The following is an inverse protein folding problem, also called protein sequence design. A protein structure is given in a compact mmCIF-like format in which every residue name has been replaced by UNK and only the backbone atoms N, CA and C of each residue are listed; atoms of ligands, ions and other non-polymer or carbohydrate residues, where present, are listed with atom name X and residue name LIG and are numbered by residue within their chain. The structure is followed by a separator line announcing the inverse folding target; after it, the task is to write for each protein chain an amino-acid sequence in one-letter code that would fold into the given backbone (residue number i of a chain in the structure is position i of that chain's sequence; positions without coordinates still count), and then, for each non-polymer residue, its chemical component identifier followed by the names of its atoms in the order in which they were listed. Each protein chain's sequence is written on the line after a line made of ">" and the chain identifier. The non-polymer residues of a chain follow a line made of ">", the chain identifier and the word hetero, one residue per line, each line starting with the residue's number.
data_IF_095124945184
#
_entry.id   IF_095124945184
#
_cell.length_a   1.000
_cell.length_b   1.000
_cell.length_c   1.000
_cell.angle_alpha   90.00
_cell.angle_beta   90.00
_cell.angle_gamma   90.00
#
_symmetry.space_group_name_H-M   'P 1'
#
loop_
_entity.id
_entity.type
_entity.pdbx_description
1 polymer ?
#
# COMPACT_ATOMS: atom_id res chain seq x y z
N UNK A 1 23.27 5.34 -18.28
CA UNK A 1 23.16 5.94 -16.79
C UNK A 1 22.29 4.98 -16.04
N UNK A 2 23.12 4.61 -14.32
CA UNK A 2 22.15 3.93 -14.00
C UNK A 2 22.44 5.10 -12.92
N UNK A 3 20.41 4.81 -12.02
CA UNK A 3 20.05 5.73 -11.35
C UNK A 3 19.91 4.62 -10.08
N UNK A 4 19.90 5.27 -9.20
CA UNK A 4 19.08 4.40 -7.75
C UNK A 4 18.09 5.36 -7.10
N UNK A 5 17.12 4.79 -7.09
CA UNK A 5 15.85 5.19 -6.45
C UNK A 5 15.69 4.46 -4.73
N UNK A 6 16.02 5.28 -3.70
CA UNK A 6 15.78 4.89 -2.64
C UNK A 6 14.94 5.64 -1.39
N UNK A 7 14.46 4.88 -0.62
CA UNK A 7 13.22 5.06 0.30
C UNK A 7 13.70 4.52 1.50
N UNK A 8 14.02 4.93 2.52
CA UNK A 8 14.66 3.79 3.48
C UNK A 8 14.49 5.19 5.05
N UNK A 9 14.87 4.50 6.05
CA UNK A 9 14.84 5.49 7.60
C UNK A 9 14.16 6.07 7.99
N UNK A 10 12.63 5.25 7.35
CA UNK A 10 11.22 5.58 8.35
C UNK A 10 10.88 4.81 8.68
N UNK A 11 9.75 3.80 7.07
CA UNK A 11 9.14 2.67 6.98
C UNK A 11 9.28 2.11 6.01
N UNK A 12 9.09 1.00 5.77
CA UNK A 12 9.32 -0.02 4.60
C UNK A 12 10.33 -0.13 3.64
N UNK A 13 11.30 0.23 3.94
CA UNK A 13 12.59 0.59 3.29
C UNK A 13 12.65 -0.34 1.74
N UNK A 14 13.28 0.53 0.86
CA UNK A 14 12.90 0.03 -0.46
C UNK A 14 13.82 0.48 -1.30
N UNK A 15 14.16 -0.08 -2.55
CA UNK A 15 15.66 0.12 -3.49
C UNK A 15 15.19 -0.27 -4.62
N UNK A 16 15.02 0.75 -5.80
CA UNK A 16 14.83 0.48 -7.34
C UNK A 16 16.27 1.44 -7.88
N UNK A 17 16.27 0.28 -9.09
CA UNK A 17 17.21 0.48 -10.05
C UNK A 17 17.10 0.81 -11.15
N UNK A 18 17.52 2.06 -11.82
CA UNK A 18 17.09 2.33 -13.48
C UNK A 18 18.16 2.21 -14.01
N UNK A 19 18.24 1.81 -15.50
CA UNK A 19 18.62 1.90 -16.58
C UNK A 19 18.25 2.67 -17.65
N UNK A 20 18.87 3.74 -18.24
CA UNK A 20 18.57 4.72 -19.21
C UNK A 20 17.20 5.42 -19.07
N UNK A 21 16.93 5.31 -17.59
CA UNK A 21 15.80 5.23 -17.21
C UNK A 21 14.32 4.66 -17.58
N UNK A 22 14.52 3.24 -17.80
CA UNK A 22 13.94 2.18 -17.72
C UNK A 22 14.35 1.25 -15.77
N UNK A 23 12.66 1.20 -15.38
CA UNK A 23 12.88 0.01 -13.94
C UNK A 23 13.59 -1.50 -14.75
N UNK A 24 14.69 -1.78 -14.01
CA UNK A 24 15.13 -2.53 -14.25
C UNK A 24 15.31 -3.64 -13.13
N UNK A 25 14.96 -3.42 -11.78
CA UNK A 25 14.95 -3.98 -10.34
C UNK A 25 13.85 -3.11 -9.23
N UNK A 26 13.53 -4.08 -8.50
CA UNK A 26 12.84 -3.18 -7.39
C UNK A 26 12.53 -4.12 -6.39
N UNK A 27 12.99 -4.29 -5.13
CA UNK A 27 12.92 -4.66 -3.81
C UNK A 27 12.89 -4.32 -2.55
N UNK A 28 11.72 -4.52 -1.77
CA UNK A 28 11.71 -3.90 -0.18
C UNK A 28 12.94 -4.99 0.66
N UNK A 29 13.18 -4.26 1.22
CA UNK A 29 14.65 -4.45 2.79
C UNK A 29 13.83 -5.94 3.71
N UNK A 30 12.57 -6.09 3.79
CA UNK A 30 11.64 -7.12 4.13
C UNK A 30 11.65 -8.62 3.77
N UNK A 31 12.24 -8.91 2.39
CA UNK A 31 12.31 -9.38 1.46
C UNK A 31 13.80 -10.25 1.97
N UNK A 32 14.70 -9.75 2.62
CA UNK A 32 16.05 -10.01 2.78
C UNK A 32 16.06 -10.03 4.15
N UNK A 33 15.68 -9.04 4.92
CA UNK A 33 15.86 -9.41 6.52
C UNK A 33 14.68 -10.02 7.08
N UNK A 34 13.70 -10.49 6.45
CA UNK A 34 12.56 -10.48 7.07
C UNK A 34 12.08 -10.58 8.41
N UNK A 35 12.45 -9.44 8.41
CA UNK A 35 11.72 -8.61 9.15
C UNK A 35 10.24 -7.60 8.76
N UNK A 36 8.63 -7.64 9.01
CA UNK A 36 7.91 -6.70 8.29
C UNK A 36 8.00 -5.50 8.18
N UNK A 37 7.79 -4.74 7.20
CA UNK A 37 8.32 -2.93 7.38
C UNK A 37 9.21 -2.91 7.49
N UNK A 38 10.48 -3.23 7.68
CA UNK A 38 11.79 -2.86 7.80
C UNK A 38 12.22 -1.47 7.43
N UNK A 39 12.49 -0.60 8.50
CA UNK A 39 12.68 0.43 8.11
C UNK A 39 13.83 0.97 7.50
N UNK A 40 15.14 0.24 7.73
CA UNK A 40 16.53 -0.09 6.96
C UNK A 40 16.65 -0.88 5.76
N UNK A 41 17.76 -0.26 5.31
CA UNK A 41 18.34 -1.15 4.33
C UNK A 41 19.13 -2.20 4.88
N UNK A 42 19.42 -3.30 3.84
CA UNK A 42 20.63 -4.18 4.17
C UNK A 42 21.76 -4.63 3.53
N UNK A 43 22.64 -5.03 3.88
CA UNK A 43 23.42 -5.47 2.59
C UNK A 43 23.16 -6.27 1.44
N UNK A 44 22.36 -7.02 1.95
CA UNK A 44 21.92 -8.43 0.80
C UNK A 44 21.03 -7.38 0.10
N UNK A 45 20.01 -6.03 -0.05
CA UNK A 45 19.71 -5.83 -0.84
C UNK A 45 20.27 -4.77 -1.73
N UNK A 46 21.75 -4.06 -1.12
CA UNK A 46 22.49 -3.33 -2.56
C UNK A 46 23.07 -4.05 -2.79
N UNK A 47 23.82 -5.53 -2.30
CA UNK A 47 24.78 -6.16 -3.15
C UNK A 47 23.38 -7.08 -4.02
N UNK A 48 22.56 -7.45 -4.02
CA UNK A 48 21.31 -7.58 -4.97
C UNK A 48 21.59 -6.41 -6.21
N UNK A 49 20.85 -5.19 -5.76
CA UNK A 49 20.92 -4.31 -6.88
C UNK A 49 22.27 -4.10 -7.50
N UNK A 50 23.55 -4.12 -7.03
CA UNK A 50 24.79 -4.45 -7.73
C UNK A 50 24.57 -4.77 -8.95
N UNK A 51 24.18 -6.00 -9.20
CA UNK A 51 23.76 -6.87 -10.39
C UNK A 51 23.30 -6.31 -11.34
N UNK A 52 22.28 -5.29 -11.13
CA UNK A 52 21.86 -4.53 -12.36
C UNK A 52 22.40 -3.20 -12.31
N UNK A 53 23.42 -2.93 -11.96
CA UNK A 53 24.56 -1.91 -12.20
C UNK A 53 25.07 -0.91 -11.01
N UNK A 54 26.22 -0.37 -11.46
CA UNK A 54 26.81 0.35 -10.19
C UNK A 54 25.94 1.51 -10.26
N UNK A 55 25.52 2.04 -9.31
CA UNK A 55 24.62 3.96 -9.85
C UNK A 55 25.81 4.67 -9.81
N UNK A 56 25.14 5.77 -10.81
CA UNK A 56 26.13 7.23 -11.53
C UNK A 56 25.77 7.90 -10.20
N UNK A 57 24.15 8.02 -10.10
CA UNK A 57 23.07 9.08 -8.97
C UNK A 57 22.87 8.33 -7.75
N UNK A 58 22.19 8.74 -6.56
CA UNK A 58 21.14 8.49 -5.79
C UNK A 58 20.08 9.17 -5.58
N UNK A 59 19.06 9.07 -6.22
CA UNK A 59 17.85 9.98 -5.56
C UNK A 59 17.17 9.41 -4.29
N UNK A 60 17.00 9.93 -3.54
CA UNK A 60 16.48 9.74 -1.87
C UNK A 60 14.96 10.09 -2.16
N UNK A 61 14.03 9.36 -1.38
CA UNK A 61 12.79 9.72 -1.73
C UNK A 61 12.04 10.93 -0.42
N UNK A 62 13.15 11.40 0.49
CA UNK A 62 12.55 12.40 1.05
C UNK A 62 13.57 13.83 1.53
N UNK A 63 13.77 15.01 2.08
CA UNK A 63 14.33 16.13 2.07
C UNK A 63 14.75 16.05 3.87
N UNK A 64 16.14 15.27 4.28
CA UNK A 64 16.65 15.25 5.41
C UNK A 64 16.44 16.06 6.33
N UNK A 65 16.88 17.46 5.88
CA UNK A 65 16.94 18.95 6.33
C UNK A 65 15.18 18.62 6.92
N UNK A 66 14.33 18.67 5.76
CA UNK A 66 13.02 18.63 6.67
C UNK A 66 12.53 17.95 7.76
N UNK A 67 12.95 16.46 6.94
CA UNK A 67 12.78 16.26 8.40
C UNK A 67 12.97 15.99 9.75
N UNK A 68 14.38 16.52 9.83
CA UNK A 68 14.90 16.74 10.69
C UNK A 68 14.63 18.33 11.47
N UNK A 69 13.90 19.39 11.03
CA UNK A 69 13.60 20.01 11.48
C UNK A 69 11.68 20.18 11.68
N UNK A 70 11.36 19.00 11.27
CA UNK A 70 10.00 18.35 11.84
C UNK A 70 10.07 17.59 13.37
N UNK A 71 11.08 17.01 13.23
CA UNK A 71 11.33 16.38 14.29
C UNK A 71 11.55 16.78 15.97
N UNK A 72 12.37 17.73 15.27
CA UNK A 72 12.79 18.73 16.61
C UNK A 72 11.21 19.49 16.88
N UNK A 73 10.79 20.58 15.80
CA UNK A 73 9.76 21.07 16.37
C UNK A 73 8.42 20.14 17.30
N UNK A 74 8.25 18.96 16.63
CA UNK A 74 7.69 18.17 17.25
C UNK A 74 8.17 17.24 18.70
N UNK A 75 8.98 17.64 19.34
CA UNK A 75 9.97 17.48 20.20
C UNK A 75 10.42 15.96 20.40
N UNK A 76 11.20 15.64 19.57
CA UNK A 76 11.44 14.36 19.15
C UNK A 76 13.30 14.51 18.77
N UNK A 77 13.70 15.41 19.41
CA UNK A 77 14.74 16.42 19.47
C UNK A 77 15.59 16.78 17.80
N UNK A 78 17.07 16.50 17.74
CA UNK A 78 17.97 17.25 16.60
C UNK A 78 18.69 16.13 16.27
N UNK A 79 17.24 15.33 15.16
CA UNK A 79 17.99 14.05 14.63
C UNK A 79 18.95 14.39 13.07
N UNK A 80 19.62 15.41 13.41
CA UNK A 80 21.04 15.63 12.03
C UNK A 80 22.07 14.29 11.53
N UNK A 81 22.49 13.85 12.51
CA UNK A 81 23.30 12.69 12.28
C UNK A 81 22.43 11.65 11.93
N UNK A 82 21.72 10.80 12.41
CA UNK A 82 20.38 9.51 12.34
C UNK A 82 19.58 10.25 10.58
N UNK A 83 19.79 11.46 10.55
CA UNK A 83 18.74 11.71 8.98
C UNK A 83 20.19 11.70 8.26
N UNK A 84 21.42 11.81 8.72
CA UNK A 84 22.68 12.39 7.32
C UNK A 84 22.58 11.31 6.33
N UNK A 85 21.95 11.33 5.20
CA UNK A 85 22.18 10.11 4.12
C UNK A 85 23.62 9.62 3.37
N UNK A 86 24.31 10.42 3.69
CA UNK A 86 25.84 9.67 3.27
C UNK A 86 26.35 8.79 4.15
N UNK A 87 26.23 9.46 5.93
CA UNK A 87 27.06 8.52 6.68
C UNK A 87 25.60 7.68 6.88
N UNK A 88 25.02 7.48 6.82
CA UNK A 88 23.61 6.04 6.82
C UNK A 88 24.35 5.17 5.73
N UNK A 89 24.27 5.44 4.01
CA UNK A 89 25.17 4.57 3.16
C UNK A 89 26.38 4.16 3.72
N UNK A 90 27.22 4.86 4.26
CA UNK A 90 28.47 4.46 4.82
C UNK A 90 28.50 3.49 5.44
N UNK A 91 28.03 3.27 6.55
CA UNK A 91 27.67 2.10 7.22
C UNK A 91 27.54 1.12 6.50
N UNK A 92 27.15 0.48 5.40
CA UNK A 92 27.03 -0.54 4.77
C UNK A 92 27.95 -1.13 4.00
N UNK A 93 29.00 -0.49 4.48
CA UNK A 93 30.99 -0.60 3.51
C UNK A 93 30.31 -1.22 2.18
N UNK A 94 29.79 -0.26 1.24
CA UNK A 94 29.85 -1.13 0.02
C UNK A 94 30.33 0.29 -1.07
N UNK A 95 31.62 0.16 -1.11
CA UNK A 95 32.30 0.69 -1.85
C UNK A 95 32.04 1.81 -3.25
N UNK A 96 30.93 1.02 -4.04
CA UNK A 96 30.30 1.32 -5.29
C UNK A 96 29.72 2.56 -4.94
N UNK A 97 28.36 3.18 -3.74
CA UNK A 97 28.08 3.78 -3.41
C UNK A 97 28.36 5.19 -2.54
N UNK A 98 29.93 5.08 -1.95
CA UNK A 98 30.45 6.18 -1.17
C UNK A 98 30.87 7.45 -1.76
N UNK A 99 30.96 7.44 -3.25
CA UNK A 99 31.23 8.83 -3.65
C UNK A 99 30.14 9.15 -5.14
N UNK A 100 28.96 8.49 -4.49
CA UNK A 100 27.71 8.71 -5.67
C UNK A 100 27.15 9.84 -5.72
N UNK A 101 26.79 10.66 -6.19
CA UNK A 101 26.24 12.02 -6.02
C UNK A 101 24.88 11.75 -5.77
N UNK A 102 24.58 12.35 -4.30
CA UNK A 102 22.84 12.13 -4.09
C UNK A 102 21.76 13.70 -3.72
N UNK A 103 21.00 13.14 -4.77
CA UNK A 103 19.87 14.01 -4.75
C UNK A 103 18.66 13.43 -3.74
N UNK A 104 17.87 14.94 -3.64
CA UNK A 104 16.44 14.59 -2.84
C UNK A 104 15.38 14.82 -3.63
N UNK A 105 14.16 14.17 -3.79
CA UNK A 105 12.60 14.90 -3.64
C UNK A 105 12.10 14.84 -1.97
N UNK A 106 10.80 15.50 -2.60
CA UNK A 106 10.11 15.43 -1.63
C UNK A 106 9.22 14.46 -1.09
N UNK A 107 8.42 14.04 0.07
CA UNK A 107 7.98 12.38 0.50
C UNK A 107 6.68 12.69 -0.29
N UNK A 108 6.01 13.51 -0.09
CA UNK A 108 4.63 13.52 -1.30
C UNK A 108 4.82 13.97 -2.59
N UNK A 109 6.15 14.39 -2.84
CA UNK A 109 5.95 14.24 -4.46
C UNK A 109 6.39 13.01 -5.06
N UNK A 110 7.40 12.38 -4.23
CA UNK A 110 7.73 11.04 -4.52
C UNK A 110 6.83 10.23 -4.43
N UNK A 111 5.30 9.92 -4.10
CA UNK A 111 4.25 9.59 -3.64
C UNK A 111 3.50 9.80 -5.01
N UNK A 112 3.48 11.01 -5.46
CA UNK A 112 2.51 11.47 -6.55
C UNK A 112 3.62 10.90 -7.53
N UNK A 113 4.51 10.99 -7.46
CA UNK A 113 5.26 10.41 -8.89
C UNK A 113 5.10 8.94 -9.10
N UNK A 114 5.22 8.16 -8.09
CA UNK A 114 5.10 6.91 -7.59
C UNK A 114 3.85 6.28 -8.40
N UNK A 115 2.82 6.45 -8.02
CA UNK A 115 1.24 6.86 -8.26
C UNK A 115 1.12 7.26 -9.98
N UNK A 116 0.92 8.35 -10.59
CA UNK A 116 0.84 9.04 -11.83
C UNK A 116 1.39 8.12 -13.00
N UNK A 117 3.13 8.69 -12.75
CA UNK A 117 3.54 8.57 -13.56
C UNK A 117 3.97 6.97 -14.11
N UNK A 118 2.91 5.74 -13.38
CA UNK A 118 3.04 4.55 -13.48
C UNK A 118 1.57 4.21 -14.07
N UNK A 119 0.56 5.29 -13.46
CA UNK A 119 -0.92 5.00 -14.10
C UNK A 119 -1.11 4.77 -15.54
N UNK A 120 -0.45 5.24 -16.31
CA UNK A 120 -0.93 5.12 -17.51
C UNK A 120 -1.71 6.66 -18.33
N UNK A 121 -2.21 7.40 -17.72
CA UNK A 121 -2.96 8.44 -17.36
C UNK A 121 -1.84 9.60 -18.01
N UNK A 122 -2.80 10.06 -18.79
CA UNK A 122 -2.13 11.29 -19.80
C UNK A 122 -2.30 12.95 -18.86
N UNK A 123 -3.88 12.82 -18.25
CA UNK A 123 -3.88 13.91 -16.87
C UNK A 123 -4.69 12.82 -15.74
N UNK A 124 -4.33 13.64 -14.54
CA UNK A 124 -4.86 12.77 -13.21
C UNK A 124 -4.97 14.46 -12.34
N UNK A 125 -6.09 14.22 -11.09
CA UNK A 125 -5.96 14.21 -10.24
C UNK A 125 -5.28 13.45 -9.30
N UNK A 126 -4.17 13.74 -8.63
CA UNK A 126 -3.38 12.87 -7.61
C UNK A 126 -4.08 13.17 -5.82
N UNK A 127 -4.29 12.35 -5.42
CA UNK A 127 -4.44 12.42 -3.73
C UNK A 127 -3.32 11.58 -3.27
N UNK A 128 -2.72 12.44 -2.23
CA UNK A 128 -1.53 11.61 -1.01
C UNK A 128 -2.31 11.73 -0.24
N UNK A 129 -2.45 10.51 0.50
CA UNK A 129 -2.41 10.49 1.87
C UNK A 129 -1.88 9.30 2.60
N UNK A 130 -0.98 9.80 3.74
CA UNK A 130 -0.12 9.60 4.83
C UNK A 130 -0.29 9.29 5.72
N UNK A 131 0.48 8.79 6.85
CA UNK A 131 0.71 9.46 8.19
C UNK A 131 1.61 10.47 8.79
N UNK A 132 2.82 10.38 7.97
CA UNK A 132 3.38 12.14 7.50
C UNK A 132 4.71 11.68 6.81
N UNK A 133 4.77 12.61 5.85
CA UNK A 133 6.20 12.85 5.10
C UNK A 133 6.35 14.15 5.22
N UNK A 134 7.99 14.28 5.50
CA UNK A 134 8.43 15.56 6.10
C UNK A 134 7.59 16.21 7.35
N UNK A 135 6.41 17.27 6.58
CA UNK A 135 5.73 18.08 7.53
C UNK A 135 3.95 17.35 6.56
N UNK A 136 3.90 17.05 5.75
CA UNK A 136 2.72 16.85 5.04
C UNK A 136 2.69 15.28 5.03
N UNK A 137 0.74 15.60 5.09
CA UNK A 137 0.18 14.74 6.09
C UNK A 137 -1.24 14.19 4.77
N UNK A 138 -1.45 14.79 3.67
CA UNK A 138 -2.46 15.27 2.58
C UNK A 138 -1.93 15.80 1.86
N UNK A 139 -2.11 15.66 0.11
CA UNK A 139 -1.96 16.79 -0.50
C UNK A 139 -2.42 16.23 -1.77
N UNK A 140 -2.70 17.20 -2.38
CA UNK A 140 -3.93 17.02 -4.10
C UNK A 140 -2.81 17.68 -5.03
N UNK A 141 -3.06 17.33 -6.05
CA UNK A 141 -2.06 17.47 -7.40
C UNK A 141 -2.63 17.45 -8.68
N UNK A 142 -2.45 18.00 -9.11
CA UNK A 142 -2.97 18.27 -10.87
C UNK A 142 -1.48 17.88 -11.46
N UNK A 143 -2.12 16.81 -12.37
CA UNK A 143 -1.07 16.17 -13.08
C UNK A 143 -1.62 16.53 -14.37
N UNK A 144 -0.61 16.96 -15.75
CA UNK A 144 -1.00 16.55 -17.26
C UNK A 144 0.22 16.61 -18.00
N UNK A 145 0.55 15.40 -18.78
CA UNK A 145 1.66 15.32 -19.48
C UNK A 145 3.14 14.88 -18.01
N UNK A 146 3.94 15.75 -18.29
CA UNK A 146 4.95 15.63 -17.28
C UNK A 146 4.86 16.58 -16.18
N UNK A 147 3.80 17.34 -15.96
CA UNK A 147 4.36 18.19 -15.18
C UNK A 147 3.34 17.97 -13.63
N UNK A 148 3.56 18.09 -12.75
CA UNK A 148 3.13 17.66 -11.50
C UNK A 148 3.13 19.32 -10.24
N UNK A 149 1.48 19.61 -10.23
CA UNK A 149 1.45 20.78 -9.87
C UNK A 149 0.48 20.52 -8.52
N UNK A 150 1.00 20.44 -7.14
CA UNK A 150 0.39 20.93 -5.86
C UNK A 150 -0.18 21.84 -5.55
N UNK A 151 -1.67 21.26 -4.81
CA UNK A 151 -2.69 22.66 -5.62
C UNK A 151 -3.32 22.49 -3.89
N UNK A 152 -2.94 21.40 -2.44
CA UNK A 152 -3.55 21.22 -1.52
C UNK A 152 -2.79 20.89 -0.93
N UNK A 153 -2.17 21.38 0.67
CA UNK A 153 -1.07 20.63 1.53
C UNK A 153 -2.04 20.96 3.20
N UNK A 154 -2.02 19.55 3.36
CA UNK A 154 -2.61 19.77 5.02
C UNK A 154 -1.15 19.36 5.75
N UNK A 155 -1.12 19.35 6.75
CA UNK A 155 0.43 19.71 7.57
C UNK A 155 0.12 18.55 9.28
N UNK A 156 1.07 18.45 9.77
CA UNK A 156 1.22 18.21 10.59
C UNK A 156 0.91 19.01 11.69
N UNK A 157 -0.12 18.39 12.70
CA UNK A 157 -0.25 17.41 13.44
C UNK A 157 -1.18 16.73 13.01
N UNK A 158 -1.93 17.36 12.03
CA UNK A 158 -3.65 16.78 10.96
C UNK A 158 -3.40 15.59 10.49
N UNK A 159 -3.30 14.27 10.79
CA UNK A 159 -3.16 13.00 9.83
C UNK A 159 -3.98 12.10 9.82
N UNK A 160 -4.79 12.03 9.02
CA UNK A 160 -5.54 10.41 9.27
C UNK A 160 -4.92 9.34 9.25
N UNK A 161 -3.90 9.17 8.61
CA UNK A 161 -2.95 8.17 8.88
C UNK A 161 -2.69 7.70 9.95
N UNK A 162 -2.44 9.27 11.00
CA UNK A 162 -1.69 8.80 12.82
C UNK A 162 -3.12 8.59 13.67
N UNK A 163 -4.22 9.43 13.01
CA UNK A 163 -5.61 8.81 13.73
C UNK A 163 -5.50 7.32 13.35
N UNK A 164 -5.85 6.88 12.45
CA UNK A 164 -5.92 5.40 11.88
C UNK A 164 -5.00 4.45 12.69
N UNK A 165 -3.64 4.97 12.79
CA UNK A 165 -2.80 4.43 13.46
C UNK A 165 -2.90 4.04 15.16
N UNK A 166 -3.36 5.36 15.58
CA UNK A 166 -3.68 5.63 16.83
C UNK A 166 -4.88 4.56 17.42
N UNK A 167 -5.81 4.69 16.39
CA UNK A 167 -6.82 3.95 16.98
C UNK A 167 -6.78 2.14 16.74
N UNK A 168 -5.80 1.91 16.16
CA UNK A 168 -5.09 0.47 15.44
C UNK A 168 -4.22 0.20 17.53
N UNK A 169 -3.63 0.83 17.61
CA UNK A 169 -3.13 1.17 18.84
C UNK A 169 -4.04 0.79 19.97
N UNK A 170 -5.00 0.86 20.02
CA UNK A 170 -6.11 1.71 20.94
C UNK A 170 -6.88 0.18 20.87
N UNK A 171 -6.71 -0.31 20.30
CA UNK A 171 -7.55 -1.72 20.47
C UNK A 171 -6.20 -3.16 20.12
N UNK A 172 -4.92 -2.51 20.66
CA UNK A 172 -4.06 -3.39 21.40
C UNK A 172 -2.93 -4.18 19.82
N UNK A 173 -3.14 -3.70 19.04
CA UNK A 173 -2.45 -4.06 18.36
C UNK A 173 -1.23 -2.87 17.37
N UNK A 174 -0.53 -3.21 16.69
CA UNK A 174 1.07 -2.50 16.42
C UNK A 174 0.87 -1.63 15.41
N UNK A 175 0.42 -0.32 16.09
CA UNK A 175 0.96 1.11 14.90
C UNK A 175 1.84 1.11 13.85
N UNK A 176 1.24 1.32 12.27
CA UNK A 176 2.02 1.53 11.51
C UNK A 176 2.18 0.24 10.93
N UNK A 177 1.85 -1.23 11.70
CA UNK A 177 1.92 -2.09 10.91
C UNK A 177 0.90 -2.83 10.71
N UNK A 178 -0.03 -2.64 11.63
CA UNK A 178 -1.14 -3.69 11.88
C UNK A 178 -2.81 -3.27 11.25
N UNK A 179 -2.87 -2.07 11.07
CA UNK A 179 -4.22 -1.33 10.67
C UNK A 179 -4.78 -2.13 9.82
N UNK A 180 -4.43 -2.72 8.91
CA UNK A 180 -5.07 -3.76 7.81
C UNK A 180 -5.47 -4.91 8.80
N UNK A 181 -5.48 -5.58 10.21
CA UNK A 181 -5.89 -5.98 11.14
C UNK A 181 -7.33 -5.17 11.25
N UNK A 182 -6.98 -4.23 12.21
CA UNK A 182 -8.22 -3.35 12.48
C UNK A 182 -9.10 -3.00 10.91
N UNK A 183 -8.90 -2.79 10.10
CA UNK A 183 -9.16 -2.68 8.97
C UNK A 183 -10.57 -4.12 8.61
N UNK A 184 -9.93 -5.67 8.69
CA UNK A 184 -10.41 -6.54 8.44
C UNK A 184 -11.29 -6.99 9.71
N UNK A 185 -11.43 -6.57 10.91
CA UNK A 185 -12.19 -6.46 12.06
C UNK A 185 -13.63 -5.59 11.94
N UNK A 186 -13.42 -4.61 11.41
CA UNK A 186 -14.30 -3.48 11.29
C UNK A 186 -15.46 -4.19 10.44
N UNK A 187 -15.51 -5.55 9.96
CA UNK A 187 -16.65 -5.97 9.25
C UNK A 187 -17.77 -6.93 10.96
N UNK A 188 -16.72 -7.15 11.31
CA UNK A 188 -17.38 -8.06 12.70
C UNK A 188 -17.94 -7.05 13.71
N UNK A 189 -17.84 -5.36 13.43
CA UNK A 189 -18.21 -4.78 14.38
C UNK A 189 -19.82 -4.21 14.00
N UNK A 190 -20.34 -3.39 15.24
CA UNK A 190 -21.39 -1.83 14.70
C UNK A 190 -20.69 -0.91 14.77
N UNK A 191 -20.72 -0.24 13.42
CA UNK A 191 -20.29 0.96 12.88
C UNK A 191 -20.84 1.83 13.78
N UNK A 192 -22.44 1.91 13.67
CA UNK A 192 -23.64 2.86 14.75
C UNK A 192 -23.05 2.96 16.00
N UNK A 193 -22.47 1.75 16.47
CA UNK A 193 -22.41 2.45 18.33
C UNK A 193 -21.52 3.22 18.76
N UNK A 194 -20.31 3.79 17.96
CA UNK A 194 -19.00 4.21 18.29
C UNK A 194 -18.90 5.82 17.12
N UNK A 195 -19.56 5.57 15.86
CA UNK A 195 -18.87 6.71 14.66
C UNK A 195 -19.43 7.73 15.14
N UNK A 196 -20.38 8.35 15.88
CA UNK A 196 -20.76 9.65 16.44
C UNK A 196 -19.37 10.03 17.34
N UNK A 197 -19.00 9.07 18.34
CA UNK A 197 -18.53 9.68 19.61
C UNK A 197 -17.26 9.65 19.30
N UNK A 198 -16.62 8.93 18.00
CA UNK A 198 -15.04 8.67 17.73
C UNK A 198 -15.20 10.27 16.49
N UNK A 199 -16.36 10.79 16.07
CA UNK A 199 -16.51 12.21 15.34
C UNK A 199 -16.63 12.84 16.48
N UNK A 200 -16.88 13.05 17.23
CA UNK A 200 -16.79 14.32 18.18
C UNK A 200 -15.63 14.63 18.63
N UNK A 201 -15.00 13.28 19.38
CA UNK A 201 -13.94 13.22 20.31
C UNK A 201 -12.51 13.51 19.59
N UNK A 202 -12.24 13.08 18.47
CA UNK A 202 -10.86 13.44 18.08
C UNK A 202 -11.28 14.33 16.69
N UNK A 203 -12.24 14.63 16.05
CA UNK A 203 -12.40 15.66 14.80
C UNK A 203 -12.89 16.88 14.89
N UNK A 204 -12.61 18.02 14.82
CA UNK A 204 -13.26 19.45 14.44
C UNK A 204 -13.54 19.64 12.78
N UNK A 205 -14.48 19.19 12.72
CA UNK A 205 -15.33 19.23 11.28
C UNK A 205 -16.57 20.28 11.46
N UNK A 206 -15.69 21.78 11.17
CA UNK A 206 -16.30 22.97 11.42
C UNK A 206 -16.51 23.58 9.92
N UNK A 207 -17.94 23.29 9.24
CA UNK A 207 -17.61 23.70 7.54
C UNK A 207 -17.42 22.76 6.26
N UNK A 208 -17.38 23.40 5.25
CA UNK A 208 -17.55 22.43 3.87
C UNK A 208 -16.05 22.52 3.18
N UNK A 209 -15.32 23.35 3.98
CA UNK A 209 -13.87 23.55 3.34
C UNK A 209 -12.63 22.53 4.24
N UNK A 210 -12.39 21.88 3.31
CA UNK A 210 -10.68 21.42 2.40
C UNK A 210 -9.68 20.29 4.14
N UNK A 211 -9.98 21.09 4.68
CA UNK A 211 -9.39 20.88 5.80
C UNK A 211 -10.14 19.38 7.27
N UNK A 212 -9.13 18.21 7.30
CA UNK A 212 -9.54 17.23 8.48
C UNK A 212 -8.89 17.50 9.35
N UNK A 213 -9.37 18.52 10.59
CA UNK A 213 -8.23 18.69 11.51
C UNK A 213 -9.03 18.23 12.26
N UNK A 214 -7.92 17.57 13.44
CA UNK A 214 -8.11 16.77 14.57
C UNK A 214 -8.34 17.70 16.10
N UNK A 215 -8.42 17.22 16.68
CA UNK A 215 -8.25 18.03 18.00
C UNK A 215 -7.15 17.75 18.86
N UNK A 216 -6.18 16.95 18.95
CA UNK A 216 -5.23 16.60 19.33
C UNK A 216 -4.13 15.91 18.48
N UNK A 217 -3.20 15.83 18.86
CA UNK A 217 -1.76 15.38 18.28
C UNK A 217 -2.03 14.03 18.57
N UNK A 218 -2.45 13.05 17.73
CA UNK A 218 -2.56 11.68 18.01
C UNK A 218 -0.81 11.00 17.67
N UNK A 219 0.51 11.27 17.72
CA UNK A 219 1.58 10.49 17.21
C UNK A 219 1.77 9.84 18.25
N UNK A 220 1.52 9.78 19.04
CA UNK A 220 1.61 9.14 20.52
C UNK A 220 1.04 8.10 21.04
N UNK A 221 -0.49 8.21 19.79
CA UNK A 221 -1.65 7.39 20.05
C UNK A 221 -2.64 7.74 21.23
N UNK A 222 -3.39 6.48 21.26
CA UNK A 222 -4.89 7.52 22.25
C UNK A 222 -4.76 6.20 23.08
N UNK A 223 -3.95 5.41 23.22
CA UNK A 223 -4.58 4.18 24.19
C UNK A 223 -5.43 4.25 25.06
N UNK A 224 -5.82 5.36 26.10
CA UNK A 224 -6.29 6.31 27.53
C UNK A 224 -7.70 6.24 26.86
N UNK A 225 -8.19 6.60 25.49
CA UNK A 225 -9.26 6.65 24.78
C UNK A 225 -10.26 5.67 25.67
N UNK A 226 -11.40 6.40 26.20
CA UNK A 226 -12.73 4.78 26.36
C UNK A 226 -12.13 3.60 26.78
N UNK A 227 -11.28 3.93 28.41
CA UNK A 227 -11.00 2.73 29.07
C UNK A 227 -12.09 2.00 29.52
N UNK A 228 -13.17 2.51 30.04
CA UNK A 228 -14.61 1.81 29.83
C UNK A 228 -14.94 0.37 28.85
N UNK A 229 -14.23 0.69 27.17
CA UNK A 229 -14.93 -0.49 26.31
C UNK A 229 -13.21 -1.71 26.34
N UNK A 230 -13.58 -2.54 26.80
CA UNK A 230 -12.58 -3.65 27.12
C UNK A 230 -12.48 -5.07 26.52
N UNK A 231 -14.13 -5.53 25.72
CA UNK A 231 -14.27 -7.08 25.58
C UNK A 231 -13.82 -6.67 23.97
N UNK A 232 -13.76 -8.05 24.02
CA UNK A 232 -13.45 -8.12 22.80
C UNK A 232 -14.18 -7.57 21.14
N UNK A 233 -15.83 -7.53 21.57
CA UNK A 233 -16.74 -7.08 20.90
C UNK A 233 -16.48 -5.32 20.82
N UNK A 234 -16.03 -4.85 21.71
CA UNK A 234 -15.69 -3.73 21.93
C UNK A 234 -14.79 -3.29 21.05
N UNK A 235 -13.76 -3.90 21.01
CA UNK A 235 -12.70 -3.87 19.73
C UNK A 235 -13.14 -4.18 18.52
N UNK A 236 -14.11 -4.84 18.39
CA UNK A 236 -14.56 -5.16 16.63
C UNK A 236 -15.74 -3.69 16.28
N UNK A 237 -16.18 -3.51 17.81
CA UNK A 237 -17.21 -1.83 17.43
C UNK A 237 -16.37 -0.87 17.18
N UNK A 238 -15.11 -0.45 17.91
CA UNK A 238 -14.12 0.61 17.87
C UNK A 238 -13.42 0.34 16.30
N UNK A 239 -12.89 -0.82 16.04
CA UNK A 239 -12.75 -1.81 13.98
C UNK A 239 -13.53 -0.96 13.35
N UNK A 240 -14.72 -0.63 13.44
CA UNK A 240 -15.93 -0.29 12.54
C UNK A 240 -16.57 0.49 12.33
N UNK A 241 -16.61 1.54 13.99
CA UNK A 241 -16.74 2.49 14.10
C UNK A 241 -15.43 3.65 13.18
N UNK A 242 -14.14 3.66 13.58
CA UNK A 242 -13.36 4.00 12.98
C UNK A 242 -13.16 3.53 11.75
N UNK A 243 -13.59 2.56 11.13
CA UNK A 243 -13.26 2.27 9.91
C UNK A 243 -14.49 3.40 8.81
N UNK A 244 -15.94 3.62 9.43
CA UNK A 244 -16.68 3.98 9.21
C UNK A 244 -16.23 5.61 9.07
N UNK A 245 -15.61 6.63 10.54
CA UNK A 245 -15.32 7.42 10.08
C UNK A 245 -13.98 7.62 8.80
N UNK A 246 -13.51 6.59 8.95
CA UNK A 246 -12.37 7.18 8.06
C UNK A 246 -13.08 7.19 6.42
N UNK A 247 -14.29 6.08 6.34
CA UNK A 247 -14.69 6.10 5.09
C UNK A 247 -15.26 7.02 4.64
N UNK A 248 -15.91 8.42 5.62
CA UNK A 248 -16.97 9.41 5.60
C UNK A 248 -15.95 10.53 5.24
N UNK A 249 -14.49 9.96 5.76
CA UNK A 249 -13.49 11.38 5.47
C UNK A 249 -12.81 11.26 4.10
N UNK A 250 -12.47 10.17 3.77
CA UNK A 250 -11.54 9.81 2.26
C UNK A 250 -13.00 10.27 1.45
N UNK A 251 -14.03 9.82 1.67
CA UNK A 251 -15.03 10.19 0.02
C UNK A 251 -15.43 12.11 0.51
N UNK A 252 -14.80 12.72 1.53
CA UNK A 252 -14.96 14.46 1.76
C UNK A 252 -13.68 15.01 0.63
N UNK A 253 -12.69 14.27 1.33
CA UNK A 253 -11.39 14.47 0.44
C UNK A 253 -11.32 14.30 -0.91
N UNK A 254 -12.44 13.33 -1.58
CA UNK A 254 -12.71 12.68 -2.60
C UNK A 254 -13.38 14.02 -3.58
N UNK A 255 -14.34 14.12 -2.63
CA UNK A 255 -14.72 15.77 -3.86
C UNK A 255 -14.15 16.87 -3.71
N UNK A 256 -13.68 16.68 -2.57
CA UNK A 256 -12.49 17.90 -2.51
C UNK A 256 -11.39 18.16 -3.40
N UNK A 257 -11.03 17.09 -3.39
CA UNK A 257 -10.06 16.67 -4.97
C UNK A 257 -10.84 16.60 -6.02
N UNK A 258 -12.05 16.65 -6.52
CA UNK A 258 -12.79 16.67 -7.41
C UNK A 258 -12.97 18.28 -8.01
N UNK A 259 -12.65 18.80 -6.37
CA UNK A 259 -13.19 20.22 -6.56
C UNK A 259 -12.11 20.87 -7.37
N UNK A 260 -11.08 20.83 -6.67
CA UNK A 260 -9.87 21.62 -7.45
C UNK A 260 -9.63 21.13 -8.71
N UNK A 261 -9.76 20.23 -8.83
CA UNK A 261 -9.37 19.27 -10.18
C UNK A 261 -10.43 19.23 -11.32
N UNK A 262 -9.99 19.40 -12.66
CA UNK A 262 -10.79 19.18 -13.96
C UNK A 262 -10.68 17.48 -14.52
N UNK A 263 -9.52 16.84 -13.68
CA UNK A 263 -9.58 15.74 -14.49
C UNK A 263 -10.80 14.44 -14.20
N UNK A 264 -11.68 13.64 -15.13
CA UNK A 264 -11.86 12.25 -14.51
C UNK A 264 -10.95 11.22 -14.18
N UNK A 265 -10.11 11.55 -13.86
CA UNK A 265 -8.88 10.41 -13.98
C UNK A 265 -8.35 10.76 -11.76
N UNK A 266 -8.53 10.08 -10.99
CA UNK A 266 -8.10 9.73 -10.08
C UNK A 266 -7.00 9.19 -10.02
N UNK A 267 -5.69 9.09 -8.98
CA UNK A 267 -4.27 8.89 -8.45
C UNK A 267 -4.26 8.63 -7.43
N UNK A 268 -4.77 7.44 -6.40
CA UNK A 268 -4.48 7.56 -4.82
C UNK A 268 -3.35 7.13 -4.65
N UNK A 269 -2.44 7.46 -3.98
CA UNK A 269 -0.86 6.97 -3.08
C UNK A 269 -0.76 7.16 -1.81
N UNK A 270 -0.02 7.02 -1.17
CA UNK A 270 0.55 6.65 0.18
C UNK A 270 -0.31 5.56 0.88
N UNK A 271 0.41 5.85 2.23
CA UNK A 271 0.27 4.46 3.13
C UNK A 271 -1.48 4.38 3.00
N UNK A 272 -2.17 5.35 3.55
CA UNK A 272 -3.73 5.48 3.41
C UNK A 272 -4.34 4.46 2.51
N UNK A 273 -3.80 4.45 1.35
CA UNK A 273 -4.53 4.00 -0.38
C UNK A 273 -4.03 2.23 0.19
N UNK A 274 -3.91 1.88 1.07
CA UNK A 274 -4.05 0.12 1.25
C UNK A 274 -5.57 0.16 1.94
N UNK A 275 -6.08 1.21 2.32
CA UNK A 275 -7.35 0.86 2.73
C UNK A 275 -8.19 0.59 1.30
N UNK A 276 -8.42 -0.71 1.52
CA UNK A 276 -9.00 -1.13 -0.16
C UNK A 276 -10.74 -0.73 0.34
N UNK A 277 -10.98 -1.34 1.46
CA UNK A 277 -12.61 -0.91 1.66
C UNK A 277 -13.13 0.36 1.75
N UNK A 278 -12.38 1.05 1.77
CA UNK A 278 -12.47 2.58 1.90
C UNK A 278 -12.36 2.60 0.15
N UNK A 279 -11.70 2.53 -0.36
CA UNK A 279 -11.55 2.70 -1.83
C UNK A 279 -12.28 2.96 -3.09
N UNK A 280 -13.02 1.51 -2.67
CA UNK A 280 -14.62 1.31 -3.62
C UNK A 280 -15.08 2.54 -3.65
N UNK A 281 -15.35 2.89 -2.85
CA UNK A 281 -16.32 4.04 -2.36
C UNK A 281 -15.93 5.66 -3.38
N UNK A 282 -15.13 5.33 -3.79
CA UNK A 282 -14.46 6.57 -4.78
C UNK A 282 -14.83 6.28 -6.23
N UNK A 283 -14.90 4.77 -6.43
CA UNK A 283 -15.74 4.74 -8.25
C UNK A 283 -16.86 5.58 -8.05
N UNK A 284 -18.23 6.24 -7.48
CA UNK A 284 -19.03 7.17 -8.03
C UNK A 284 -18.38 8.56 -8.57
N UNK A 285 -17.11 8.87 -8.31
CA UNK A 285 -16.76 10.35 -8.12
C UNK A 285 -15.98 10.44 -9.34
N UNK A 286 -15.40 9.16 -9.82
CA UNK A 286 -14.18 9.14 -10.72
C UNK A 286 -14.67 8.54 -12.23
N UNK A 287 -14.47 9.13 -13.00
CA UNK A 287 -14.16 7.80 -14.20
C UNK A 287 -13.29 6.80 -14.59
N UNK A 288 -12.00 7.10 -13.77
CA UNK A 288 -11.22 5.90 -13.66
C UNK A 288 -10.33 6.13 -12.32
N UNK A 289 -9.79 5.01 -11.53
CA UNK A 289 -9.14 5.38 -10.39
C UNK A 289 -7.89 4.32 -10.97
N UNK A 290 -6.85 4.56 -10.45
CA UNK A 290 -5.71 4.24 -10.15
C UNK A 290 -4.67 4.11 -8.88
N UNK A 291 -5.09 3.28 -8.46
CA UNK A 291 -3.82 3.08 -7.37
C UNK A 291 -2.41 1.84 -7.27
N UNK A 292 -1.62 2.73 -7.18
CA UNK A 292 -0.31 1.61 -7.53
C UNK A 292 -0.37 0.62 -6.65
N UNK A 293 0.31 -0.57 -6.96
CA UNK A 293 0.60 -1.87 -6.62
C UNK A 293 1.29 -1.73 -5.10
N UNK A 294 2.24 -0.18 -5.04
CA UNK A 294 3.23 -0.21 -3.93
C UNK A 294 2.45 1.06 -3.92
N UNK A 295 1.69 1.77 -2.72
CA UNK A 295 1.51 3.13 -2.77
C UNK A 295 1.69 3.61 -1.71
N UNK A 296 2.41 2.76 -0.71
CA UNK A 296 2.90 3.31 0.54
C UNK A 296 4.77 3.50 0.01
N UNK A 297 5.18 3.81 0.94
CA UNK A 297 6.58 4.40 0.87
C UNK A 297 7.44 3.86 0.15
N UNK A 298 7.64 1.93 0.14
CA UNK A 298 8.70 1.83 -0.74
C UNK A 298 8.74 2.20 -1.82
N UNK A 299 7.19 2.39 -2.27
CA UNK A 299 6.64 3.03 -4.14
C UNK A 299 7.58 3.90 -4.10
N UNK A 300 7.95 5.24 -2.86
CA UNK A 300 8.35 6.53 -3.46
C UNK A 300 10.37 5.70 -3.72
N UNK A 301 10.21 4.87 -3.38
CA UNK A 301 12.21 4.32 -3.96
C UNK A 301 11.73 4.69 -5.75
N UNK A 302 10.58 4.17 -6.53
CA UNK A 302 10.78 4.66 -7.88
C UNK A 302 10.27 5.75 -8.19
N UNK A 303 9.11 6.39 -7.10
CA UNK A 303 8.69 7.40 -7.08
C UNK A 303 9.66 9.13 -7.23
N UNK A 304 10.73 8.81 -6.17
CA UNK A 304 11.78 9.46 -6.15
C UNK A 304 12.52 9.76 -8.07
N UNK A 305 12.49 8.73 -8.23
CA UNK A 305 13.58 8.69 -10.00
C UNK A 305 12.23 9.53 -10.70
N UNK A 306 11.16 8.41 -10.71
CA UNK A 306 10.20 9.34 -11.82
C UNK A 306 9.76 11.18 -11.50
N UNK A 307 9.92 11.54 -10.01
CA UNK A 307 9.59 12.79 -9.66
C UNK A 307 10.46 13.23 -10.51
N UNK A 308 12.12 13.19 -10.22
CA UNK A 308 13.63 13.94 -10.80
C UNK A 308 13.05 14.11 -12.34
N UNK A 309 12.85 13.31 -12.81
CA UNK A 309 13.11 13.27 -14.44
C UNK A 309 11.79 13.19 -15.42
N UNK A 310 10.43 13.75 -14.26
CA UNK A 310 9.25 13.96 -14.46
C UNK A 310 9.16 12.77 -15.86
N UNK A 311 8.88 11.05 -15.80
CA UNK A 311 9.05 10.34 -16.05
C UNK A 311 8.22 9.15 -16.41
N UNK A 312 6.85 9.24 -17.59
CA UNK A 312 5.95 8.16 -17.52
C UNK A 312 6.37 6.51 -17.77
N UNK A 313 6.52 5.57 -16.95
CA UNK A 313 6.98 4.22 -17.56
C UNK A 313 5.54 3.70 -17.34
N UNK A 314 5.61 2.32 -18.41
CA UNK A 314 4.76 0.82 -18.15
C UNK A 314 5.37 0.22 -16.62
N UNK A 315 4.89 -0.16 -15.96
CA UNK A 315 5.39 -1.01 -14.85
C UNK A 315 4.59 -2.56 -14.39
N UNK A 316 5.39 -3.24 -14.81
CA UNK A 316 4.68 -4.41 -13.46
C UNK A 316 5.03 -4.75 -12.16
N UNK A 317 3.93 -5.02 -11.15
CA UNK A 317 4.68 -5.12 -9.65
C UNK A 317 5.97 -6.40 -9.69
N UNK A 318 6.44 -6.91 -10.80
CA UNK A 318 7.15 -8.37 -10.89
C UNK A 318 9.06 -8.11 -10.56
N UNK A 319 9.30 -7.24 -9.93
CA UNK A 319 10.51 -6.45 -10.11
C UNK A 319 11.51 -7.18 -9.44
N UNK A 320 11.53 -8.08 -8.23
CA UNK A 320 12.38 -8.00 -7.35
C UNK A 320 12.86 -9.53 -7.70
N UNK A 321 13.64 -10.02 -7.00
CA UNK A 321 14.41 -11.37 -7.03
C UNK A 321 14.03 -12.04 -7.79
N UNK A 322 14.79 -13.34 -9.26
CA UNK A 322 13.99 -13.75 -9.98
C UNK A 322 14.48 -15.16 -10.07
N UNK A 323 13.20 -16.37 -9.62
CA UNK A 323 13.69 -17.51 -9.67
C UNK A 323 13.18 -17.96 -11.34
N UNK A 324 14.43 -18.15 -12.37
CA UNK A 324 14.51 -18.70 -13.21
C UNK A 324 13.80 -19.96 -13.99
N UNK A 325 12.69 -20.37 -13.47
CA UNK A 325 12.39 -21.78 -13.59
C UNK A 325 10.80 -21.33 -14.64
N UNK A 326 10.54 -22.58 -15.54
CA UNK A 326 9.07 -22.25 -15.75
C UNK A 326 8.15 -22.95 -14.57
N UNK A 327 6.95 -22.01 -14.76
CA UNK A 327 5.59 -21.78 -14.10
C UNK A 327 5.22 -23.60 -13.90
N UNK A 328 5.02 -24.33 -12.75
CA UNK A 328 4.80 -25.44 -12.73
C UNK A 328 3.37 -25.64 -12.66
N UNK A 329 2.38 -25.18 -13.24
CA UNK A 329 1.07 -25.13 -13.74
C UNK A 329 0.74 -26.79 -12.91
N UNK A 330 1.24 -27.93 -14.11
CA UNK A 330 0.43 -29.34 -13.80
C UNK A 330 0.30 -29.84 -12.24
N UNK A 331 1.40 -29.16 -12.13
CA UNK A 331 1.84 -29.77 -10.39
C UNK A 331 1.28 -29.14 -9.64
N UNK A 332 0.95 -27.29 -9.23
CA UNK A 332 0.17 -26.87 -8.90
C UNK A 332 -1.18 -27.43 -8.96
N UNK A 333 -1.30 -27.36 -10.12
CA UNK A 333 -3.25 -28.09 -9.82
C UNK A 333 -3.16 -29.28 -9.77
N UNK A 334 -2.66 -30.49 -9.64
CA UNK A 334 -2.63 -31.92 -9.19
C UNK A 334 -2.57 -31.54 -7.38
N UNK A 335 -1.68 -30.51 -6.97
CA UNK A 335 -1.57 -30.76 -5.21
C UNK A 335 -2.73 -29.58 -4.88
N UNK A 336 -3.49 -28.98 -5.75
CA UNK A 336 -4.42 -27.44 -4.95
C UNK A 336 -5.73 -29.20 -5.49
N UNK A 337 -5.81 -30.01 -6.44
CA UNK A 337 -6.60 -30.71 -6.59
C UNK A 337 -6.86 -31.95 -4.93
N UNK A 338 -6.06 -32.55 -4.60
CA UNK A 338 -5.26 -33.43 -3.64
C UNK A 338 -5.22 -32.97 -2.43
N UNK A 339 -4.63 -31.43 -2.16
CA UNK A 339 -4.57 -31.24 -0.46
C UNK A 339 -5.77 -29.79 -0.21
N UNK A 340 -6.23 -29.09 -1.56
CA UNK A 340 -6.43 -27.85 -1.40
C UNK A 340 -5.84 -26.51 -0.92
N UNK A 341 -4.22 -26.65 -0.86
CA UNK A 341 -3.90 -25.79 -0.52
C UNK A 341 -2.09 -26.18 -1.01
N UNK A 342 -1.71 -24.63 -1.93
CA UNK A 342 -0.15 -24.98 -2.34
C UNK A 342 1.11 -23.80 -2.27
N UNK A 343 1.96 -23.71 -1.80
CA UNK A 343 2.85 -22.45 -1.91
C UNK A 343 3.83 -22.40 -3.63
N UNK A 344 3.78 -21.05 -3.94
CA UNK A 344 4.48 -20.97 -5.16
C UNK A 344 5.23 -20.12 -5.08
N UNK A 345 6.91 -20.52 -5.45
CA UNK A 345 7.71 -19.43 -5.66
C UNK A 345 8.17 -19.91 -6.99
N UNK A 346 8.59 -18.41 -7.64
CA UNK A 346 8.66 -18.74 -9.25
C UNK A 346 8.34 -17.38 -10.06
N UNK A 347 9.46 -16.98 -11.16
CA UNK A 347 9.81 -15.94 -11.45
C UNK A 347 9.75 -14.73 -10.74
N UNK A 348 10.48 -13.32 -11.01
CA UNK A 348 10.32 -12.12 -10.03
C UNK A 348 9.28 -12.21 -9.06
N UNK A 349 10.13 -11.36 -8.22
CA UNK A 349 9.12 -11.93 -6.87
C UNK A 349 8.24 -10.08 -6.80
N UNK A 350 7.31 -10.00 -6.29
CA UNK A 350 6.54 -8.94 -6.58
C UNK A 350 7.08 -8.14 -5.67
N UNK A 351 7.05 -6.83 -6.11
CA UNK A 351 7.44 -5.13 -5.45
C UNK A 351 5.75 -4.44 -4.81
N UNK A 352 6.10 -4.38 -3.58
CA UNK A 352 4.86 -4.02 -3.00
C UNK A 352 4.40 -5.05 -1.77
N UNK A 353 2.94 -4.90 -1.03
CA UNK A 353 3.01 -5.45 -0.07
C UNK A 353 1.81 -6.46 -0.29
N UNK A 354 1.33 -6.81 -1.22
CA UNK A 354 0.68 -8.03 -2.03
C UNK A 354 1.55 -9.33 -2.71
N UNK A 355 0.98 -10.24 -2.29
CA UNK A 355 1.40 -11.59 -3.51
C UNK A 355 0.61 -11.58 -4.11
N UNK A 356 1.25 -11.47 -5.73
CA UNK A 356 0.12 -11.81 -7.14
C UNK A 356 0.46 -13.10 -7.80
N UNK A 357 1.40 -14.18 -7.21
CA UNK A 357 0.95 -15.19 -7.75
C UNK A 357 2.50 -15.76 -7.99
N UNK A 358 3.52 -15.02 -7.58
CA UNK A 358 4.97 -15.04 -8.12
C UNK A 358 5.04 -15.90 -6.32
N UNK A 359 5.23 -15.56 -5.12
CA UNK A 359 5.37 -15.74 -4.07
C UNK A 359 4.43 -15.42 -3.18
N UNK A 360 3.30 -17.00 -3.34
CA UNK A 360 1.97 -17.17 -2.70
C UNK A 360 1.88 -18.14 -2.21
N UNK A 361 0.90 -18.18 -1.60
CA UNK A 361 -0.31 -19.57 -0.90
C UNK A 361 -1.56 -19.29 -1.68
N UNK A 362 -1.23 -20.54 -2.58
CA UNK A 362 -2.62 -20.41 -3.17
C UNK A 362 -3.59 -21.50 -2.61
N UNK A 363 -4.80 -22.00 -2.64
CA UNK A 363 -5.80 -22.31 -2.16
C UNK A 363 -7.12 -22.50 -2.95
N UNK A 364 -7.98 -23.72 -2.91
CA UNK A 364 -9.04 -23.49 -3.35
C UNK A 364 -10.25 -23.35 -2.89
N UNK A 365 -10.69 -22.09 -3.42
CA UNK A 365 -11.72 -20.95 -2.82
C UNK A 365 -13.10 -21.86 -2.07
N UNK A 366 -13.48 -22.77 -2.83
CA UNK A 366 -14.60 -23.71 -3.05
C UNK A 366 -15.01 -24.40 -1.59
N UNK A 367 -13.93 -24.95 -0.93
CA UNK A 367 -14.00 -25.50 0.43
C UNK A 367 -13.91 -24.79 1.66
N UNK A 368 -14.91 -24.57 2.61
CA UNK A 368 -15.34 -23.85 3.71
C UNK A 368 -14.15 -24.04 4.62
N UNK A 369 -13.53 -24.82 5.07
CA UNK A 369 -12.19 -25.02 5.86
C UNK A 369 -11.38 -24.65 5.91
N UNK A 370 -10.88 -23.97 4.03
CA UNK A 370 -9.36 -23.49 3.40
C UNK A 370 -9.27 -22.34 4.30
N UNK A 371 -10.07 -21.34 4.81
CA UNK A 371 -9.79 -19.90 5.75
C UNK A 371 -9.20 -20.56 7.09
N UNK A 372 -10.05 -21.47 7.72
CA UNK A 372 -9.07 -21.63 8.59
C UNK A 372 -7.73 -22.36 8.59
N UNK A 373 -7.69 -23.02 7.54
CA UNK A 373 -6.54 -24.21 7.75
C UNK A 373 -5.43 -23.24 6.97
N UNK A 374 -5.08 -22.52 5.87
CA UNK A 374 -4.45 -20.96 5.89
C UNK A 374 -4.39 -20.17 6.60
N UNK A 375 -5.09 -19.62 7.53
CA UNK A 375 -4.92 -18.86 8.40
C UNK A 375 -3.93 -19.41 9.58
N UNK A 376 -4.02 -20.83 9.83
CA UNK A 376 -3.66 -21.49 10.89
C UNK A 376 -1.60 -21.67 10.73
N UNK A 377 -1.74 -22.18 9.37
CA UNK A 377 -0.52 -22.06 8.68
C UNK A 377 0.67 -20.97 8.78
N UNK A 378 -0.61 -19.38 8.46
CA UNK A 378 0.28 -18.39 9.00
C UNK A 378 0.39 -17.97 10.41
N UNK A 379 0.16 -18.67 10.97
CA UNK A 379 -0.22 -18.49 12.06
C UNK A 379 -0.96 -17.27 12.59
N UNK A 380 -2.18 -17.10 12.55
CA UNK A 380 -2.73 -15.52 12.52
C UNK A 380 -3.81 -15.66 12.69
N UNK A 381 -4.77 -14.55 12.75
CA UNK A 381 -6.11 -14.18 13.62
C UNK A 381 -6.77 -15.35 12.78
N UNK A 382 -7.81 -15.98 12.74
CA UNK A 382 -8.67 -16.82 12.06
C UNK A 382 -10.19 -16.08 11.50
N UNK A 383 -10.18 -15.00 11.31
CA UNK A 383 -11.05 -13.84 11.04
C UNK A 383 -10.60 -13.37 9.94
N UNK A 384 -9.18 -13.36 9.87
CA UNK A 384 -8.68 -12.89 8.79
C UNK A 384 -8.76 -13.26 7.43
N UNK A 385 -9.54 -12.63 5.99
CA UNK A 385 -10.19 -12.98 4.92
C UNK A 385 -8.65 -13.05 3.76
N UNK A 386 -8.78 -14.02 3.03
CA UNK A 386 -8.28 -14.00 2.17
C UNK A 386 -8.73 -13.43 0.60
N UNK A 387 -7.82 -13.35 -0.62
CA UNK A 387 -8.34 -12.71 -1.92
C UNK A 387 -8.24 -13.46 -2.98
N UNK A 388 -9.35 -13.74 -3.19
CA UNK A 388 -9.27 -14.22 -4.75
C UNK A 388 -8.96 -14.37 -5.92
N UNK A 389 -8.57 -14.74 -6.61
CA UNK A 389 -7.57 -14.57 -7.93
C UNK A 389 -8.67 -14.93 -8.81
N UNK A 390 -9.06 -14.15 -9.92
CA UNK A 390 -10.14 -14.65 -11.01
C UNK A 390 -9.11 -13.98 -12.27
N UNK A 391 -9.50 -14.68 -13.59
CA UNK A 391 -9.61 -14.49 -14.90
C UNK A 391 -10.16 -12.88 -15.18
N UNK A 392 -9.75 -12.09 -15.91
CA UNK A 392 -10.07 -10.68 -15.85
C UNK A 392 -11.81 -10.72 -16.26
N UNK A 393 -11.15 -11.10 -17.70
CA UNK A 393 -12.81 -11.82 -18.34
C UNK A 393 -14.11 -12.42 -17.93
N UNK A 394 -13.82 -12.92 -16.51
CA UNK A 394 -14.70 -13.93 -15.53
C UNK A 394 -14.87 -12.86 -14.60
N UNK A 395 -14.21 -12.04 -14.03
CA UNK A 395 -15.04 -11.26 -12.98
C UNK A 395 -16.21 -10.56 -12.77
N UNK A 396 -16.69 -10.36 -13.50
CA UNK A 396 -18.01 -9.69 -13.29
C UNK A 396 -19.36 -11.18 -13.15
N UNK A 397 -18.78 -12.14 -13.73
CA UNK A 397 -19.42 -13.25 -13.17
C UNK A 397 -19.40 -13.42 -12.20
N UNK A 398 -18.76 -12.95 -10.87
CA UNK A 398 -18.75 -13.28 -9.65
C UNK A 398 -18.63 -11.90 -8.58
N UNK A 399 -18.02 -11.36 -9.11
CA UNK A 399 -18.17 -9.40 -8.29
C UNK A 399 -18.92 -8.75 -9.25
N UNK A 400 -19.21 -7.70 -8.09
CA UNK A 400 -20.02 -6.47 -8.43
C UNK A 400 -18.83 -5.11 -8.31
N UNK A 401 -18.89 -3.98 -9.21
CA UNK A 401 -18.50 -2.96 -8.97
C UNK A 401 -16.94 -2.88 -9.28
N UNK A 402 -15.68 -1.77 -8.63
CA UNK A 402 -14.57 -1.48 -8.86
C UNK A 402 -13.47 -2.86 -8.42
N UNK A 403 -12.93 -3.20 -9.47
CA UNK A 403 -11.81 -4.54 -9.23
C UNK A 403 -10.63 -3.91 -9.58
N UNK A 404 -9.56 -4.75 -9.80
CA UNK A 404 -8.62 -4.36 -10.31
C UNK A 404 -7.05 -5.57 -9.83
N UNK A 405 -5.73 -5.57 -11.20
CA UNK A 405 -5.04 -6.85 -10.51
C UNK A 405 -4.38 -6.76 -9.12
N UNK A 406 -4.08 -5.65 -8.36
CA UNK A 406 -3.11 -5.47 -7.46
C UNK A 406 -4.09 -5.35 -5.72
N UNK A 407 -5.02 -5.95 -6.05
CA UNK A 407 -6.25 -6.13 -4.18
C UNK A 407 -6.13 -4.56 -3.96
N UNK A 408 -6.59 -3.45 -4.56
CA UNK A 408 -6.92 -2.65 -4.42
C UNK A 408 -8.21 -2.18 -3.93
N UNK A 409 -8.96 -2.43 -4.15
CA UNK A 409 -10.25 -2.34 -3.48
C UNK A 409 -11.07 -4.18 -3.42
N UNK A 410 -12.29 -3.60 -2.88
CA UNK A 410 -13.29 -4.60 -2.36
C UNK A 410 -14.71 -4.22 -2.78
N UNK A 411 -14.86 -5.55 -3.45
CA UNK A 411 -16.14 -5.97 -4.05
C UNK A 411 -17.22 -6.77 -3.39
N UNK A 412 -18.59 -6.37 -3.81
CA UNK A 412 -19.39 -7.61 -3.16
C UNK A 412 -19.22 -8.74 -4.31
N UNK A 413 -20.07 -9.63 -3.52
CA UNK A 413 -19.72 -11.21 -4.40
C UNK A 413 -20.91 -11.39 -4.55
N UNK A 414 -21.15 -12.10 -5.52
CA UNK A 414 -22.42 -12.27 -6.42
C UNK A 414 -22.91 -13.39 -5.47
N UNK A 415 -21.82 -14.62 -5.59
CA UNK A 415 -21.68 -15.88 -5.00
C UNK A 415 -21.14 -16.38 -4.12
N UNK A 416 -21.64 -16.39 -3.08
CA UNK A 416 -20.45 -16.11 -1.33
C UNK A 416 -20.53 -17.62 -1.14
N UNK A 417 -21.78 -18.16 -1.45
CA UNK A 417 -21.50 -19.75 -1.14
C UNK A 417 -21.31 -20.91 -2.15
N UNK A 418 -20.16 -19.91 -3.46
CA UNK A 418 -19.95 -21.08 -4.38
C UNK A 418 -17.87 -20.64 -4.17
N UNK A 419 -17.64 -20.00 -3.31
CA UNK A 419 -16.11 -19.37 -3.15
C UNK A 419 -16.23 -19.16 -1.51
N UNK A 420 -16.65 -19.97 -0.70
CA UNK A 420 -16.84 -19.19 0.86
C UNK A 420 -15.30 -18.78 1.60
N UNK A 421 -14.31 -19.17 0.93
CA UNK A 421 -13.03 -19.35 2.15
C UNK A 421 -12.30 -18.04 1.34
N UNK A 422 -12.90 -17.07 0.54
CA UNK A 422 -12.22 -15.71 0.06
C UNK A 422 -13.46 -14.53 0.03
N UNK A 423 -14.56 -15.16 0.79
CA UNK A 423 -15.59 -13.84 1.16
C UNK A 423 -15.05 -13.49 2.32
N UNK A 424 -15.58 -11.97 3.05
CA UNK A 424 -15.47 -11.86 4.12
C UNK A 424 -16.80 -11.60 5.06
N UNK A 425 -17.06 -10.98 5.94
CA UNK A 425 -18.31 -11.49 6.72
C UNK A 425 -18.89 -10.68 6.08
N UNK A 426 -19.14 -9.00 5.55
CA UNK A 426 -19.34 -8.26 4.93
C UNK A 426 -19.71 -8.54 3.40
N UNK A 427 -20.06 -10.00 3.01
CA UNK A 427 -19.82 -10.42 1.68
C UNK A 427 -19.41 -9.97 0.68
N UNK A 428 -17.89 -9.42 1.09
CA UNK A 428 -17.14 -8.63 -0.07
C UNK A 428 -15.82 -9.42 -0.67
N UNK A 429 -15.12 -9.55 -1.17
CA UNK A 429 -13.87 -9.68 -1.67
C UNK A 429 -13.19 -8.49 -2.17
N UNK A 430 -11.72 -8.89 -1.22
CA UNK A 430 -10.61 -8.09 -2.08
C UNK A 430 -9.89 -9.53 -3.31
N UNK A 431 -10.22 -8.19 -4.41
CA UNK A 431 -10.02 -9.39 -5.76
C UNK A 431 -9.20 -8.53 -6.50
N UNK A 432 -8.50 -9.69 -6.78
CA UNK A 432 -6.86 -9.94 -7.94
C UNK A 432 -7.83 -10.44 -8.95
N UNK A 433 -8.07 -9.42 -10.37
CA UNK A 433 -8.10 -9.60 -11.79
C UNK A 433 -6.73 -9.84 -12.24
N UNK A 434 -6.71 -11.21 -13.01
CA UNK A 434 -5.52 -11.24 -14.19
C UNK A 434 -5.84 -11.13 -15.60
N UNK A 435 -5.47 -10.30 -16.05
CA UNK A 435 -5.39 -10.37 -17.75
C UNK A 435 -4.24 -11.21 -18.28
N UNK A 436 -4.41 -11.22 -20.04
CA UNK A 436 -3.32 -11.59 -20.56
C UNK A 436 -2.38 -10.95 -20.87
N UNK A 437 -2.34 -9.92 -20.20
CA UNK A 437 -0.59 -9.00 -19.75
C UNK A 437 -0.23 -9.41 -18.47
N UNK A 438 -1.20 -9.78 -17.79
CA UNK A 438 -0.18 -10.06 -16.13
C UNK A 438 0.57 -11.37 -16.26
N UNK A 439 1.10 -11.71 -15.24
CA UNK A 439 1.90 -13.00 -14.87
C UNK A 439 1.57 -14.08 -15.77
N UNK A 440 1.82 -14.45 -16.54
CA UNK A 440 1.87 -15.22 -18.07
C UNK A 440 1.68 -16.80 -17.09
N UNK A 441 2.51 -17.06 -16.45
CA UNK A 441 2.81 -18.73 -15.61
C UNK A 441 1.27 -18.41 -14.61
N UNK A 442 0.72 -17.72 -13.63
CA UNK A 442 -0.61 -17.68 -13.05
C UNK A 442 -1.66 -17.68 -13.53
N UNK A 443 -1.22 -17.10 -14.74
CA UNK A 443 -2.43 -16.53 -15.62
C UNK A 443 -2.94 -18.32 -16.34
N UNK A 444 -1.97 -18.62 -16.73
CA UNK A 444 -2.09 -20.47 -16.93
C UNK A 444 -2.48 -21.02 -16.17
N UNK A 445 -2.24 -20.87 -14.91
CA UNK A 445 -3.18 -21.62 -13.78
C UNK A 445 -4.21 -21.51 -13.25
N UNK A 446 -4.71 -20.49 -13.59
CA UNK A 446 -6.01 -19.92 -13.31
C UNK A 446 -7.03 -20.52 -14.58
N UNK A 447 -6.25 -20.46 -15.51
CA UNK A 447 -7.03 -21.12 -17.15
C UNK A 447 -7.72 -22.28 -17.15
N UNK A 448 -6.19 -23.53 -16.49
CA UNK A 448 -6.14 -24.45 -16.43
C UNK A 448 -7.53 -25.17 -14.88
N UNK A 449 -6.96 -24.11 -14.40
CA UNK A 449 -7.84 -24.44 -12.67
C UNK A 449 -9.88 -23.90 -13.47
N UNK A 450 -9.69 -23.18 -13.89
CA UNK A 450 -11.28 -22.65 -14.80
C UNK A 450 -11.57 -23.60 -15.53
N UNK A 451 -11.03 -24.51 -16.27
CA UNK A 451 -11.37 -25.60 -16.93
C UNK A 451 -11.90 -27.20 -16.48
N UNK A 452 -10.86 -27.00 -15.34
CA UNK A 452 -11.26 -28.87 -14.73
C UNK A 452 -12.11 -28.35 -13.07
N UNK A 453 -12.54 -27.19 -12.96
CA UNK A 453 -13.30 -26.81 -11.89
C UNK A 453 -13.92 -25.64 -12.04
#
# INVERSE_FOLDING_TARGET
>A
MITWGISANSHDAALAVFKDLELTFASQSERFSKIKNDPHLNKQILDHALQYGYPNEIIWYESPFKKTLRQWWAGQGWNKKENDIKSYLANFNVPAIFNVPIKYESHHRSHAASGYFTSGFSDATIVVLDSIGEWETFTIWHAEGTKLKKIFTQKYPHSIGLWYSAMTQRIGLKPNEEEYILMGMAAYGNKHRLYQTIMNDFFNIKDHKDNVKLKENLHRGCKDWRLDLKTEQDNFDIAAGTQAVYEYILERISKTAKWYSRSGNLVLSGGCALNCSANRLLEKDWDQIYVPPYPGDCGSAIGAVLSHYNKHIDVQPYLGYNIKKPYPVKRLIKELKNTGIVGVANGPAEFGPRALGNRSLLADPRRSDIKDKVNEIKKRQKFRPFAPAILAEHVDDYFDGITGPYMQFTAPCLHPNSIPSVVHEDDTSRVQTVSKQDNKGFRKLLEQWYKET
#
